data_IF_968198877023
#
_entry.id   IF_968198877023
#
_cell.length_a   1.000
_cell.length_b   1.000
_cell.length_c   1.000
_cell.angle_alpha   90.00
_cell.angle_beta   90.00
_cell.angle_gamma   90.00
#
_symmetry.space_group_name_H-M   'P 1'
#
loop_
_entity.id
_entity.type
_entity.pdbx_description
1 polymer ?
#
# COMPACT_ATOMS: atom_id res chain seq x y z
N UNK A 1 83.40 -14.82 47.77
CA UNK A 1 82.38 -14.88 47.93
C UNK A 1 81.86 -13.33 48.11
N UNK A 2 81.06 -12.98 47.31
CA UNK A 2 80.30 -11.34 47.21
C UNK A 2 79.92 -11.28 48.08
N UNK A 3 79.65 -10.08 48.69
CA UNK A 3 79.27 -9.81 50.02
C UNK A 3 77.25 -9.46 49.68
N UNK A 4 76.78 -9.60 50.73
CA UNK A 4 75.07 -9.90 50.19
C UNK A 4 74.62 -8.57 49.80
N UNK A 5 75.00 -7.32 49.89
CA UNK A 5 74.95 -6.10 49.66
C UNK A 5 74.82 -5.83 48.14
N UNK A 6 76.05 -6.78 47.64
CA UNK A 6 76.73 -6.38 46.19
C UNK A 6 75.83 -7.12 45.53
N UNK A 7 75.14 -7.99 45.64
CA UNK A 7 74.04 -9.16 45.14
C UNK A 7 72.95 -8.97 45.18
N UNK A 8 72.30 -7.64 46.03
CA UNK A 8 70.97 -7.36 45.87
C UNK A 8 70.88 -6.04 44.83
N UNK A 9 72.55 -5.73 45.10
CA UNK A 9 72.35 -4.55 43.75
C UNK A 9 72.60 -4.63 42.09
N UNK A 10 73.52 -5.62 42.09
CA UNK A 10 73.56 -6.77 40.80
C UNK A 10 71.74 -7.43 40.48
N UNK A 11 71.18 -7.77 41.27
CA UNK A 11 69.79 -8.70 41.44
C UNK A 11 69.04 -7.85 40.48
N UNK A 12 68.91 -6.21 41.11
CA UNK A 12 67.79 -5.43 40.18
C UNK A 12 68.22 -4.99 38.93
N UNK A 13 69.31 -5.64 38.29
CA UNK A 13 69.51 -5.24 36.62
C UNK A 13 68.76 -6.43 35.77
N UNK A 14 68.81 -7.48 36.80
CA UNK A 14 67.47 -8.61 36.09
C UNK A 14 66.13 -8.16 36.40
N UNK A 15 65.44 -7.41 36.67
CA UNK A 15 64.49 -7.48 37.39
C UNK A 15 63.11 -7.44 36.57
N UNK A 16 62.93 -7.16 35.06
CA UNK A 16 62.46 -7.48 33.62
C UNK A 16 62.62 -8.86 33.24
N UNK A 17 63.96 -9.57 33.73
CA UNK A 17 64.11 -10.60 32.85
C UNK A 17 63.38 -11.61 32.97
N UNK A 18 62.61 -12.18 31.96
CA UNK A 18 62.24 -13.28 32.07
C UNK A 18 62.54 -14.58 32.29
N UNK A 19 61.77 -15.72 32.50
CA UNK A 19 62.88 -17.19 32.65
C UNK A 19 63.52 -17.49 31.63
N UNK A 20 62.86 -17.11 30.33
CA UNK A 20 63.23 -17.14 28.97
C UNK A 20 64.80 -16.44 28.27
N UNK A 21 64.32 -15.30 28.63
CA UNK A 21 65.57 -14.26 28.35
C UNK A 21 67.12 -15.20 29.30
N UNK A 22 67.00 -15.18 30.47
CA UNK A 22 67.76 -15.57 30.91
C UNK A 22 68.36 -16.92 30.44
N UNK A 23 67.64 -17.82 30.17
CA UNK A 23 68.05 -19.19 29.83
C UNK A 23 68.98 -18.77 28.26
N UNK A 24 68.57 -18.55 27.31
CA UNK A 24 68.85 -18.06 26.79
C UNK A 24 70.49 -17.21 26.43
N UNK A 25 70.56 -16.48 26.85
CA UNK A 25 71.87 -15.31 27.25
C UNK A 25 72.97 -16.69 28.20
N UNK A 26 72.35 -17.32 28.95
CA UNK A 26 73.36 -18.32 29.87
C UNK A 26 73.52 -19.66 28.55
N UNK A 27 72.91 -20.26 27.81
CA UNK A 27 73.09 -20.98 26.86
C UNK A 27 74.14 -20.14 25.44
N UNK A 28 73.80 -18.85 25.01
CA UNK A 28 74.74 -18.54 24.36
C UNK A 28 76.46 -18.17 24.89
N UNK A 29 76.20 -17.50 25.87
CA UNK A 29 77.39 -18.58 26.97
C UNK A 29 78.02 -19.53 26.92
N UNK A 30 77.60 -20.74 26.62
CA UNK A 30 78.51 -21.90 26.13
C UNK A 30 78.09 -22.28 27.78
N UNK A 31 77.31 -22.32 28.64
CA UNK A 31 76.65 -22.86 29.46
C UNK A 31 75.26 -24.28 29.51
N UNK A 32 75.57 -25.27 29.90
CA UNK A 32 74.19 -25.85 29.74
C UNK A 32 73.80 -26.09 30.98
N UNK A 33 72.42 -25.98 30.90
CA UNK A 33 71.49 -25.91 32.09
C UNK A 33 70.02 -26.88 32.29
N UNK A 34 70.00 -27.04 33.19
CA UNK A 34 68.59 -27.85 33.48
C UNK A 34 67.37 -26.63 33.30
N UNK A 35 66.34 -26.91 32.43
CA UNK A 35 65.27 -26.21 32.01
C UNK A 35 64.56 -26.40 33.46
N UNK A 36 64.46 -26.85 34.46
CA UNK A 36 63.65 -26.85 35.71
C UNK A 36 64.56 -25.74 36.76
N UNK A 37 65.44 -25.37 36.63
CA UNK A 37 65.78 -24.40 37.27
C UNK A 37 65.14 -23.18 37.68
N UNK A 38 64.74 -22.55 38.73
CA UNK A 38 63.97 -20.76 39.21
C UNK A 38 64.60 -19.74 38.42
N UNK A 39 64.05 -19.30 38.46
CA UNK A 39 64.56 -17.60 37.81
C UNK A 39 65.56 -16.87 38.35
N UNK A 40 65.31 -17.00 39.63
CA UNK A 40 66.66 -16.86 41.16
C UNK A 40 67.73 -17.70 41.13
N UNK A 41 67.99 -19.23 40.64
CA UNK A 41 68.79 -19.88 40.89
C UNK A 41 69.22 -19.32 39.05
N UNK A 42 68.85 -19.16 38.23
CA UNK A 42 69.46 -18.44 37.08
C UNK A 42 69.99 -17.34 37.11
N UNK A 43 69.55 -16.56 37.77
CA UNK A 43 69.66 -14.91 38.25
C UNK A 43 71.22 -15.44 39.13
N UNK A 44 71.32 -16.07 39.79
CA UNK A 44 72.73 -16.39 40.60
C UNK A 44 73.64 -17.08 39.80
N UNK A 45 73.45 -17.78 38.52
CA UNK A 45 74.34 -18.14 37.97
C UNK A 45 75.16 -17.69 36.73
N UNK A 46 74.17 -16.79 36.43
CA UNK A 46 74.68 -15.59 35.37
C UNK A 46 75.09 -14.60 35.63
N UNK A 47 75.57 -14.41 37.20
CA UNK A 47 76.23 -13.58 37.80
C UNK A 47 77.75 -14.30 38.18
N UNK A 48 77.62 -15.41 38.58
CA UNK A 48 78.81 -16.10 38.70
C UNK A 48 79.43 -16.85 36.93
N UNK A 49 78.72 -16.81 36.01
CA UNK A 49 78.95 -16.78 34.80
C UNK A 49 80.33 -16.11 34.08
N UNK A 50 81.54 -16.98 33.57
CA UNK A 50 83.23 -16.38 33.43
C UNK A 50 82.62 -14.99 32.35
N UNK A 51 81.75 -15.48 31.43
CA UNK A 51 81.37 -14.20 30.78
C UNK A 51 80.79 -12.81 31.49
N UNK A 52 79.97 -13.12 32.46
CA UNK A 52 79.12 -11.48 33.26
C UNK A 52 80.83 -11.25 34.14
N UNK A 53 81.51 -12.62 34.89
CA UNK A 53 83.05 -12.02 35.46
C UNK A 53 84.12 -10.97 34.33
N UNK A 54 83.82 -11.42 33.51
CA UNK A 54 84.80 -10.72 32.40
C UNK A 54 84.22 -9.44 31.54
N UNK A 55 83.06 -9.46 31.03
CA UNK A 55 82.21 -8.31 30.59
C UNK A 55 81.07 -7.83 31.33
N UNK A 56 80.85 -7.29 32.62
CA UNK A 56 79.32 -7.50 33.25
C UNK A 56 78.38 -6.73 31.68
N UNK A 57 79.26 -5.33 31.26
CA UNK A 57 78.19 -5.08 30.02
C UNK A 57 78.01 -5.45 29.04
N UNK A 58 78.66 -6.01 28.61
CA UNK A 58 78.40 -7.07 27.49
C UNK A 58 76.92 -7.89 27.56
N UNK A 59 77.29 -8.61 28.96
CA UNK A 59 76.10 -9.34 29.10
C UNK A 59 74.79 -8.51 29.67
N UNK A 60 74.79 -7.77 29.92
CA UNK A 60 73.96 -6.43 30.13
C UNK A 60 73.15 -6.36 29.23
N UNK A 61 73.78 -5.67 28.09
CA UNK A 61 73.57 -5.30 26.94
C UNK A 61 72.73 -6.20 26.21
N UNK A 62 73.51 -7.63 26.23
CA UNK A 62 72.41 -8.78 25.55
C UNK A 62 71.34 -8.93 26.19
N UNK A 63 70.81 -9.01 27.35
CA UNK A 63 70.02 -9.37 27.73
C UNK A 63 68.72 -8.22 27.78
N UNK A 64 69.05 -7.07 28.04
CA UNK A 64 68.75 -5.50 27.51
C UNK A 64 68.04 -5.77 25.82
N UNK A 65 68.64 -5.89 25.10
CA UNK A 65 68.08 -6.21 23.74
C UNK A 65 67.11 -7.41 23.81
N UNK A 66 67.52 -8.43 24.26
CA UNK A 66 66.27 -9.53 24.59
C UNK A 66 64.86 -9.26 25.21
N UNK A 67 64.69 -8.43 26.06
CA UNK A 67 63.91 -7.57 27.11
C UNK A 67 63.18 -6.87 25.73
N UNK A 68 63.71 -6.12 25.01
CA UNK A 68 63.38 -5.15 24.58
C UNK A 68 62.55 -5.97 23.04
N UNK A 69 63.33 -6.86 22.63
CA UNK A 69 62.45 -7.51 21.31
C UNK A 69 61.34 -7.94 21.46
N UNK A 70 61.16 -8.90 23.11
CA UNK A 70 59.91 -9.47 23.68
C UNK A 70 58.76 -8.15 23.91
N UNK A 71 59.17 -7.45 24.61
CA UNK A 71 58.12 -6.27 24.86
C UNK A 71 57.75 -5.92 23.12
N UNK A 72 58.43 -5.63 22.43
CA UNK A 72 58.29 -5.21 21.26
C UNK A 72 56.97 -6.22 20.42
N UNK A 73 57.29 -7.17 20.58
CA UNK A 73 56.53 -8.36 20.12
C UNK A 73 55.29 -8.56 20.76
N UNK A 74 55.14 -8.16 22.09
CA UNK A 74 53.86 -8.47 23.11
C UNK A 74 53.46 -7.25 22.56
N UNK A 75 53.86 -5.85 22.45
CA UNK A 75 53.16 -5.02 22.30
C UNK A 75 52.36 -4.76 20.92
N UNK A 76 52.56 -5.63 19.88
CA UNK A 76 52.29 -5.88 18.44
C UNK A 76 51.80 -6.75 19.03
N UNK A 77 51.92 -7.71 19.41
CA UNK A 77 50.21 -8.96 19.82
C UNK A 77 49.24 -8.44 20.41
N UNK A 78 49.62 -6.90 21.79
CA UNK A 78 48.56 -6.60 22.53
C UNK A 78 47.74 -5.72 21.50
N UNK A 79 48.37 -4.92 20.17
CA UNK A 79 47.93 -3.86 19.50
C UNK A 79 46.76 -4.87 18.16
N UNK A 80 47.54 -5.81 17.99
CA UNK A 80 46.79 -6.77 16.85
C UNK A 80 45.66 -7.44 17.54
N UNK A 81 45.43 -7.92 18.83
CA UNK A 81 44.50 -8.70 20.10
C UNK A 81 43.30 -6.98 19.91
N UNK A 82 43.60 -5.61 19.98
CA UNK A 82 42.83 -4.64 20.08
C UNK A 82 42.42 -4.28 18.90
N UNK A 83 43.07 -4.70 18.01
CA UNK A 83 42.37 -4.05 16.18
C UNK A 83 41.39 -5.37 16.04
N UNK A 84 41.82 -6.43 16.81
CA UNK A 84 40.83 -7.53 16.29
C UNK A 84 39.10 -7.42 17.04
N UNK A 85 39.74 -7.17 18.23
CA UNK A 85 38.34 -6.63 19.05
C UNK A 85 37.33 -5.43 18.46
N UNK A 86 38.22 -4.27 17.95
CA UNK A 86 37.55 -3.15 17.43
C UNK A 86 36.87 -3.92 16.34
N UNK A 87 37.24 -4.96 15.43
CA UNK A 87 36.64 -5.18 14.42
C UNK A 87 35.30 -5.73 14.63
N UNK A 88 35.71 -6.74 15.33
CA UNK A 88 34.42 -7.84 16.52
C UNK A 88 33.48 -6.72 16.35
N UNK A 89 33.63 -5.50 17.45
CA UNK A 89 32.68 -4.59 17.97
C UNK A 89 31.92 -3.84 16.56
N UNK A 90 32.92 -3.42 16.04
CA UNK A 90 32.31 -2.68 14.54
C UNK A 90 31.41 -3.63 14.11
N UNK A 91 31.96 -4.89 13.35
CA UNK A 91 30.82 -5.81 12.97
C UNK A 91 29.23 -6.22 13.94
N UNK A 92 29.74 -6.06 15.09
CA UNK A 92 28.58 -6.03 15.81
C UNK A 92 27.55 -5.58 15.84
N UNK A 93 27.71 -4.02 15.75
CA UNK A 93 27.04 -2.82 15.86
C UNK A 93 26.21 -2.97 14.64
N UNK A 94 27.39 -2.98 12.90
CA UNK A 94 26.69 -2.92 11.61
C UNK A 94 25.23 -4.09 11.95
N UNK A 95 26.01 -5.00 12.25
CA UNK A 95 24.61 -6.17 12.05
C UNK A 95 23.49 -5.27 12.97
N UNK A 96 23.73 -5.09 14.47
CA UNK A 96 22.61 -4.78 14.96
C UNK A 96 22.23 -3.38 14.60
N UNK A 97 22.84 -2.52 13.68
CA UNK A 97 22.17 -1.73 12.91
C UNK A 97 20.92 -2.03 11.70
N UNK A 98 21.68 -2.88 11.27
CA UNK A 98 20.89 -3.81 10.19
C UNK A 98 19.47 -4.43 10.59
N UNK A 99 19.56 -5.18 11.70
CA UNK A 99 18.55 -5.68 12.33
C UNK A 99 17.27 -4.53 12.57
N UNK A 100 18.12 -3.32 13.29
CA UNK A 100 17.05 -2.60 13.42
C UNK A 100 16.44 -1.85 12.29
N UNK A 101 17.54 -1.65 11.25
CA UNK A 101 16.54 -1.33 10.13
C UNK A 101 15.64 -1.88 9.12
N UNK A 102 16.33 -3.18 9.93
CA UNK A 102 14.99 -4.28 9.09
C UNK A 102 13.88 -4.53 9.56
N UNK A 103 13.87 -4.05 10.95
CA UNK A 103 12.49 -4.32 11.83
C UNK A 103 11.82 -3.20 11.42
N UNK A 104 12.52 -1.47 11.37
CA UNK A 104 11.62 -0.74 11.23
C UNK A 104 11.08 -0.64 9.32
N UNK A 105 12.01 -1.02 9.27
CA UNK A 105 11.06 -1.48 7.23
C UNK A 105 10.18 -2.33 7.17
N UNK A 106 10.39 -3.30 8.14
CA UNK A 106 8.91 -3.94 7.43
C UNK A 106 8.08 -3.77 8.67
N UNK A 107 7.71 -2.50 9.72
CA UNK A 107 6.84 -1.81 10.29
C UNK A 107 6.39 -1.01 9.61
N UNK A 108 7.08 -0.09 8.68
CA UNK A 108 6.70 0.91 7.93
C UNK A 108 6.15 0.45 6.42
N UNK A 109 6.26 -0.79 6.16
CA UNK A 109 5.72 -1.32 5.11
C UNK A 109 4.41 -1.89 5.36
N UNK A 110 4.12 -2.23 6.79
CA UNK A 110 3.10 -2.84 6.87
C UNK A 110 1.90 -1.79 7.24
N UNK A 111 2.77 -0.91 7.86
CA UNK A 111 1.63 0.82 7.56
C UNK A 111 1.52 1.06 6.48
N UNK A 112 1.81 0.95 5.56
CA UNK A 112 1.98 1.46 4.02
C UNK A 112 0.99 0.28 3.68
N UNK A 113 0.64 -0.79 4.10
CA UNK A 113 -0.45 -1.73 3.17
C UNK A 113 -1.65 -1.29 3.73
N UNK A 114 -1.24 -1.53 5.20
CA UNK A 114 -2.77 -1.07 5.97
C UNK A 114 -3.76 -0.03 5.19
N UNK A 115 -2.74 1.49 5.20
CA UNK A 115 -3.09 2.51 4.69
C UNK A 115 -3.55 2.52 3.09
N UNK A 116 -2.90 2.08 2.40
CA UNK A 116 -3.68 1.78 1.00
C UNK A 116 -4.92 0.87 0.63
N UNK A 117 -4.80 -0.36 1.89
CA UNK A 117 -5.93 -1.04 2.38
C UNK A 117 -7.21 -0.17 2.77
N UNK A 118 -7.23 0.77 3.25
CA UNK A 118 -8.29 1.84 3.98
C UNK A 118 -8.38 2.41 3.06
N UNK A 119 -7.75 2.81 2.28
CA UNK A 119 -8.10 3.81 0.95
C UNK A 119 -8.95 3.34 0.15
N UNK A 120 -8.84 1.87 -0.61
CA UNK A 120 -9.25 0.91 -1.00
C UNK A 120 -10.73 0.89 -0.93
N UNK A 121 -10.63 0.51 0.52
CA UNK A 121 -11.86 -0.05 1.03
C UNK A 121 -12.87 1.49 1.16
N UNK A 122 -12.24 2.77 1.39
CA UNK A 122 -12.95 3.89 1.14
C UNK A 122 -13.66 4.34 -0.10
N UNK A 123 -12.54 4.29 -1.24
CA UNK A 123 -13.04 4.29 -2.55
C UNK A 123 -14.28 3.28 -3.17
N UNK A 124 -14.26 2.18 -2.36
CA UNK A 124 -15.53 1.29 -2.78
C UNK A 124 -16.75 1.64 -2.00
N UNK A 125 -16.30 2.08 -0.62
CA UNK A 125 -17.86 2.56 0.16
C UNK A 125 -18.07 4.07 -0.77
N UNK A 126 -16.99 4.81 -1.04
CA UNK A 126 -18.07 5.75 -1.64
C UNK A 126 -18.68 5.49 -3.04
N UNK A 127 -18.09 5.04 -3.89
CA UNK A 127 -18.59 4.83 -4.86
C UNK A 127 -19.84 3.88 -4.96
N UNK A 128 -19.70 3.22 -3.95
CA UNK A 128 -21.27 2.14 -3.53
C UNK A 128 -22.45 3.24 -3.22
N UNK A 129 -22.08 4.26 -2.05
CA UNK A 129 -22.76 5.25 -1.47
C UNK A 129 -23.76 5.89 -2.62
N UNK A 130 -22.19 6.34 -3.35
CA UNK A 130 -23.08 7.56 -4.84
C UNK A 130 -23.98 6.71 -5.87
N UNK A 131 -23.49 5.73 -6.04
CA UNK A 131 -24.62 4.95 -7.34
C UNK A 131 -25.78 5.21 -6.23
N UNK A 132 -25.92 4.66 -4.80
CA UNK A 132 -27.01 4.36 -4.44
C UNK A 132 -27.88 5.44 -4.28
N UNK A 133 -27.28 6.80 -4.08
CA UNK A 133 -27.54 8.33 -4.51
C UNK A 133 -28.38 8.60 -5.68
N UNK A 134 -27.30 8.12 -6.66
CA UNK A 134 -27.83 8.49 -8.02
C UNK A 134 -29.36 7.95 -8.43
N UNK A 135 -28.99 6.62 -7.58
CA UNK A 135 -30.96 5.77 -8.29
C UNK A 135 -31.59 5.98 -7.63
N UNK A 136 -31.65 6.85 -5.84
CA UNK A 136 -33.01 7.60 -5.60
C UNK A 136 -33.59 8.23 -5.83
N UNK A 137 -32.26 9.42 -6.21
CA UNK A 137 -32.30 10.77 -7.32
C UNK A 137 -33.12 10.78 -8.38
N UNK A 138 -32.43 9.64 -9.34
CA UNK A 138 -33.13 9.46 -10.61
C UNK A 138 -34.37 9.09 -10.87
N UNK A 139 -34.69 8.06 -9.24
CA UNK A 139 -36.27 7.49 -9.22
C UNK A 139 -37.24 8.34 -8.71
N UNK A 140 -36.59 9.45 -8.01
CA UNK A 140 -36.88 10.54 -7.23
C UNK A 140 -37.47 11.50 -8.89
N UNK A 141 -36.66 11.63 -9.66
CA UNK A 141 -36.65 12.51 -11.02
C UNK A 141 -37.78 12.16 -12.38
N UNK A 142 -37.58 10.63 -12.05
CA UNK A 142 -38.80 9.89 -13.37
C UNK A 142 -40.32 9.77 -12.91
N UNK A 143 -40.18 9.21 -11.65
CA UNK A 143 -41.77 9.45 -11.11
C UNK A 143 -42.82 10.48 -11.33
N UNK A 144 -42.64 11.50 -11.28
CA UNK A 144 -43.33 13.07 -11.59
C UNK A 144 -43.49 12.78 -13.05
N UNK A 145 -41.70 12.46 -13.90
CA UNK A 145 -42.19 13.14 -15.14
C UNK A 145 -42.67 11.73 -16.22
N UNK A 146 -42.90 10.85 -15.58
CA UNK A 146 -43.33 9.61 -16.18
C UNK A 146 -45.21 9.52 -15.99
N UNK A 147 -45.67 10.14 -14.66
CA UNK A 147 -46.49 11.12 -14.01
C UNK A 147 -47.35 11.87 -15.49
N UNK A 148 -46.59 13.12 -14.91
CA UNK A 148 -46.75 13.99 -16.55
C UNK A 148 -47.42 13.22 -17.65
N UNK A 149 -46.51 12.64 -18.42
CA UNK A 149 -46.50 12.10 -19.52
C UNK A 149 -47.81 11.60 -19.46
N UNK A 150 -48.06 10.14 -18.65
CA UNK A 150 -49.31 9.99 -18.52
C UNK A 150 -50.46 10.85 -18.21
N UNK A 151 -50.69 11.48 -18.03
CA UNK A 151 -51.92 12.87 -17.50
C UNK A 151 -51.61 12.99 -18.98
N UNK A 152 -51.07 13.91 -19.94
CA UNK A 152 -51.08 14.51 -21.15
C UNK A 152 -51.36 14.05 -21.91
N UNK A 153 -51.05 12.20 -22.33
CA UNK A 153 -51.36 11.27 -23.03
C UNK A 153 -53.39 11.12 -22.82
N UNK A 154 -53.28 11.18 -21.34
CA UNK A 154 -54.91 11.13 -21.39
C UNK A 154 -55.47 11.89 -21.82
N UNK A 155 -55.09 13.11 -21.64
CA UNK A 155 -56.04 14.69 -21.70
C UNK A 155 -55.81 14.62 -23.15
N UNK A 156 -54.99 14.43 -23.87
CA UNK A 156 -55.16 14.24 -25.67
C UNK A 156 -56.15 12.86 -25.85
N UNK A 157 -55.93 11.60 -25.84
CA UNK A 157 -57.12 10.71 -25.89
C UNK A 157 -58.47 11.71 -25.22
N UNK A 158 -58.08 12.02 -24.16
CA UNK A 158 -60.10 12.77 -24.00
C UNK A 158 -60.73 13.28 -25.35
N UNK A 159 -59.57 14.64 -25.19
CA UNK A 159 -59.74 15.78 -26.43
C UNK A 159 -60.20 15.18 -27.79
N UNK A 160 -59.39 13.76 -27.87
CA UNK A 160 -59.79 12.95 -29.58
C UNK A 160 -61.18 12.55 -29.47
N UNK A 161 -61.61 11.95 -28.12
CA UNK A 161 -63.00 11.23 -27.87
C UNK A 161 -63.88 12.29 -28.32
N UNK A 162 -63.60 13.64 -27.78
CA UNK A 162 -64.71 14.56 -27.88
C UNK A 162 -64.69 15.38 -29.34
N UNK A 163 -63.75 15.34 -29.63
CA UNK A 163 -63.68 15.81 -31.42
C UNK A 163 -64.38 14.52 -32.10
N UNK A 164 -63.93 13.56 -31.67
CA UNK A 164 -64.67 12.19 -32.62
C UNK A 164 -66.72 12.07 -32.46
N UNK A 165 -66.70 12.38 -31.10
CA UNK A 165 -68.25 12.87 -30.71
C UNK A 165 -68.75 14.01 -31.18
N UNK A 166 -68.22 15.43 -31.54
CA UNK A 166 -68.83 16.28 -32.13
C UNK A 166 -69.01 15.79 -33.28
N UNK A 167 -67.88 15.17 -34.24
CA UNK A 167 -68.46 14.85 -35.82
C UNK A 167 -69.10 13.97 -35.95
N UNK A 168 -69.52 12.77 -34.82
CA UNK A 168 -70.67 12.15 -35.36
C UNK A 168 -71.81 12.94 -34.76
N UNK A 169 -72.04 14.02 -33.57
CA UNK A 169 -73.09 14.55 -33.76
C UNK A 169 -73.91 15.60 -35.13
N UNK A 170 -72.69 16.23 -35.81
CA UNK A 170 -72.38 17.00 -37.23
C UNK A 170 -73.09 15.88 -38.34
N UNK A 171 -72.89 14.94 -38.10
CA UNK A 171 -73.13 13.90 -39.22
C UNK A 171 -74.27 13.58 -39.26
N UNK A 172 -74.96 12.98 -37.42
CA UNK A 172 -76.34 12.52 -37.35
C UNK A 172 -77.40 14.06 -37.78
N UNK A 173 -76.85 15.42 -37.43
CA UNK A 173 -77.63 16.80 -37.81
C UNK A 173 -77.69 16.76 -39.40
N UNK A 174 -76.75 15.92 -39.83
CA UNK A 174 -76.62 16.24 -41.39
C UNK A 174 -77.52 14.88 -42.10
N UNK A 175 -77.37 13.96 -41.37
CA UNK A 175 -78.63 13.05 -42.09
C UNK A 175 -79.81 13.26 -41.72
N UNK A 176 -80.17 13.41 -40.69
CA UNK A 176 -81.74 14.10 -40.17
C UNK A 176 -82.36 15.02 -41.30
N UNK A 177 -81.74 16.65 -41.33
CA UNK A 177 -81.62 17.38 -42.48
C UNK A 177 -82.04 16.66 -43.90
N UNK A 178 -80.91 15.58 -44.46
CA UNK A 178 -81.43 14.72 -45.39
C UNK A 178 -83.01 14.12 -45.44
N UNK A 179 -82.98 13.22 -44.43
CA UNK A 179 -84.20 12.46 -43.86
C UNK A 179 -85.38 13.30 -44.42
N UNK A 180 -85.13 14.61 -43.09
CA UNK A 180 -86.13 15.88 -43.24
C UNK A 180 -86.76 16.03 -44.48
N UNK A 181 -85.79 16.64 -45.72
CA UNK A 181 -85.73 16.62 -47.05
C UNK A 181 -86.41 15.61 -48.20
N UNK A 182 -86.04 14.01 -48.23
CA UNK A 182 -86.84 13.41 -48.54
C UNK A 182 -88.24 13.59 -48.29
N UNK A 183 -88.72 13.46 -46.93
CA UNK A 183 -89.74 13.24 -46.37
C UNK A 183 -90.70 14.20 -46.69
N UNK A 184 -90.33 15.55 -46.94
CA UNK A 184 -90.89 16.93 -47.19
C UNK A 184 -91.06 16.56 -48.57
N UNK A 185 -90.48 16.03 -50.00
CA UNK A 185 -90.42 15.73 -51.13
C UNK A 185 -91.59 14.97 -51.59
N UNK A 186 -91.37 13.68 -50.38
CA UNK A 186 -92.40 12.97 -50.33
C UNK A 186 -93.96 13.29 -50.19
N UNK A 187 -93.70 14.33 -49.09
CA UNK A 187 -95.05 14.78 -48.83
C UNK A 187 -95.42 15.59 -50.32
N UNK A 188 -94.70 16.17 -51.16
CA UNK A 188 -95.21 17.13 -52.08
C UNK A 188 -95.55 16.17 -53.33
N UNK A 189 -94.98 15.06 -53.53
CA UNK A 189 -95.51 14.35 -54.25
C UNK A 189 -96.74 13.37 -54.11
N UNK A 190 -97.26 13.19 -52.73
CA UNK A 190 -98.37 12.76 -52.01
C UNK A 190 -99.48 13.89 -52.06
N UNK A 191 -99.50 14.93 -52.01
CA UNK A 191 -100.38 16.57 -52.52
C UNK A 191 -100.28 16.55 -54.03
N UNK A 192 -99.59 16.23 -54.59
CA UNK A 192 -99.66 16.34 -56.25
C UNK A 192 -100.51 15.05 -56.55
N UNK A 193 -100.24 14.12 -56.19
CA UNK A 193 -101.37 12.94 -56.53
C UNK A 193 -102.81 12.83 -55.93
N UNK A 194 -102.85 13.94 -54.94
CA UNK A 194 -103.92 13.58 -54.38
C UNK A 194 -104.75 14.60 -55.04
N UNK A 195 -104.11 15.87 -55.38
CA UNK A 195 -104.36 17.04 -56.29
C UNK A 195 -104.70 16.31 -57.47
N UNK A 196 -104.19 15.30 -58.37
CA UNK A 196 -104.56 15.09 -59.72
C UNK A 196 -105.69 14.12 -59.43
N UNK A 197 -105.81 12.83 -58.21
CA UNK A 197 -107.09 12.09 -58.22
C UNK A 197 -108.40 13.30 -58.30
N UNK A 198 -107.93 14.17 -57.22
CA UNK A 198 -109.59 15.19 -57.24
C UNK A 198 -109.76 16.06 -58.71
N UNK A 199 -108.96 16.13 -59.50
CA UNK A 199 -108.95 16.80 -60.81
C UNK A 199 -110.01 15.82 -61.65
N UNK A 200 -109.36 14.49 -61.54
CA UNK A 200 -110.14 12.82 -62.31
C UNK A 200 -111.18 12.90 -61.59
N UNK A 201 -111.49 12.84 -60.53
CA UNK A 201 -113.03 13.07 -59.53
C UNK A 201 -113.93 14.08 -60.35
N UNK A 202 -113.61 15.59 -60.50
CA UNK A 202 -114.16 16.54 -60.85
C UNK A 202 -114.64 16.36 -62.17
N UNK A 203 -113.73 15.81 -63.01
CA UNK A 203 -113.84 15.36 -64.63
C UNK A 203 -115.34 14.40 -65.09
N UNK A 204 -115.21 13.27 -63.96
CA UNK A 204 -115.75 12.80 -64.51
C UNK A 204 -117.72 13.11 -63.99
N UNK A 205 -117.64 14.10 -63.34
CA UNK A 205 -119.16 14.90 -63.14
C UNK A 205 -120.02 15.51 -64.27
N UNK A 206 -118.51 16.22 -65.13
CA UNK A 206 -118.83 17.01 -66.24
C UNK A 206 -119.52 16.07 -67.36
N UNK A 207 -119.35 14.67 -67.77
CA UNK A 207 -119.80 14.24 -68.61
C UNK A 207 -120.83 13.43 -68.27
N UNK A 208 -121.81 13.71 -67.22
CA UNK A 208 -123.41 13.51 -67.42
C UNK A 208 -124.67 14.49 -68.07
N UNK A 209 -123.71 16.18 -68.48
CA UNK A 209 -124.33 17.05 -68.81
C UNK A 209 -124.08 17.50 -70.13
N UNK A 210 -124.52 16.30 -70.89
CA UNK A 210 -124.48 16.85 -72.86
C UNK A 210 -125.57 15.83 -73.07
N UNK A 211 -126.97 16.30 -73.27
CA UNK A 211 -127.37 14.83 -73.93
C UNK A 211 -128.01 15.71 -75.67
#
# INVERSE_FOLDING_TARGET
MLPFREAEKKGKKFENAAKEDLVTVLHEMGETFDSHLEILELKHKLLLCKAYLEDEGFVCDALATMIEDRMEKEKKIEQYRKEVQEQRLERKQELELVRIEEARRKTENETRIREARHKEEMEVRLSTEEEARHKDEEEVRLKPEEEAKAVEERRNLEEERRMNEIIALEEETRLEKERWLVEEQMRHVQEEHKMRMKAEEGSAYKKKDVR
#
